data_IF_158688805838
#
_entry.id   IF_158688805838
#
_cell.length_a   1.000
_cell.length_b   1.000
_cell.length_c   1.000
_cell.angle_alpha   90.00
_cell.angle_beta   90.00
_cell.angle_gamma   90.00
#
_symmetry.space_group_name_H-M   'P 1'
#
loop_
_entity.id
_entity.type
_entity.pdbx_description
1 polymer ?
#
# COMPACT_ATOMS: atom_id res chain seq x y z
N UNK A 1 -6.71 5.05 19.80
CA UNK A 1 -6.25 5.62 18.15
C UNK A 1 -4.91 6.30 18.07
N UNK A 2 -4.00 5.76 17.87
CA UNK A 2 -2.82 6.00 17.27
C UNK A 2 -3.01 6.21 15.45
N UNK A 3 -2.23 6.94 15.54
CA UNK A 3 -2.41 8.00 13.74
C UNK A 3 -3.34 7.55 12.61
N UNK A 4 -4.55 8.56 13.28
CA UNK A 4 -5.77 9.03 12.89
C UNK A 4 -5.35 10.46 12.10
N UNK A 5 -5.34 10.71 10.58
CA UNK A 5 -5.28 11.93 10.21
C UNK A 5 -6.70 12.76 10.68
N UNK A 6 -6.40 14.16 10.75
CA UNK A 6 -7.53 14.76 11.15
C UNK A 6 -7.70 15.87 9.80
N UNK A 7 -9.07 15.89 9.45
CA UNK A 7 -9.76 16.81 8.42
C UNK A 7 -9.33 18.42 8.79
N UNK A 8 -9.36 19.32 8.12
CA UNK A 8 -9.81 20.81 8.66
C UNK A 8 -10.85 21.40 9.42
N UNK A 9 -11.97 20.63 8.44
CA UNK A 9 -13.56 20.51 9.77
C UNK A 9 -13.42 20.01 10.87
N UNK A 10 -12.89 18.67 10.93
CA UNK A 10 -12.38 18.24 12.29
C UNK A 10 -11.69 18.99 13.12
N UNK A 11 -10.90 19.49 13.13
CA UNK A 11 -9.85 20.98 13.75
C UNK A 11 -10.94 21.82 14.35
N UNK A 12 -11.62 22.83 12.85
CA UNK A 12 -12.86 23.73 13.49
C UNK A 12 -13.82 22.96 14.50
N UNK A 13 -14.08 21.67 14.59
CA UNK A 13 -15.13 21.16 15.31
C UNK A 13 -14.91 21.54 16.81
N UNK A 14 -13.49 20.55 16.20
CA UNK A 14 -12.82 20.46 18.25
C UNK A 14 -12.49 21.87 18.35
N UNK A 15 -12.60 23.03 17.90
CA UNK A 15 -11.84 24.33 18.40
C UNK A 15 -13.62 24.94 18.83
N UNK A 16 -14.44 24.88 18.03
CA UNK A 16 -15.98 25.01 18.74
C UNK A 16 -16.12 24.30 20.27
N UNK A 17 -15.68 23.23 20.35
CA UNK A 17 -16.23 22.47 21.35
C UNK A 17 -15.00 22.94 22.97
N UNK A 18 -14.15 23.66 22.18
CA UNK A 18 -13.28 24.22 23.28
C UNK A 18 -13.40 25.59 23.51
N UNK A 19 -14.29 26.28 22.47
CA UNK A 19 -15.22 27.84 23.26
C UNK A 19 -16.25 27.23 24.15
N UNK A 20 -16.92 26.40 24.06
CA UNK A 20 -17.92 25.66 24.52
C UNK A 20 -17.85 25.23 26.30
N UNK A 21 -16.16 25.45 26.52
CA UNK A 21 -15.35 25.08 28.04
C UNK A 21 -15.09 23.64 28.05
N UNK A 22 -15.45 22.94 27.08
CA UNK A 22 -14.55 21.36 27.19
C UNK A 22 -13.35 21.31 27.35
N UNK A 23 -12.89 20.44 28.28
CA UNK A 23 -11.47 20.17 29.26
C UNK A 23 -11.05 19.06 27.82
N UNK A 24 -9.75 19.12 27.84
CA UNK A 24 -9.06 18.34 26.85
C UNK A 24 -8.90 16.78 27.32
N UNK A 25 -9.92 16.07 28.45
CA UNK A 25 -9.71 15.30 29.22
C UNK A 25 -11.27 14.91 28.28
N UNK A 26 -12.62 15.02 28.12
CA UNK A 26 -13.80 15.68 27.78
C UNK A 26 -13.60 15.26 26.29
N UNK A 27 -12.80 16.19 25.88
CA UNK A 27 -12.20 16.00 24.00
C UNK A 27 -11.92 14.88 23.60
N UNK A 28 -10.93 14.28 24.72
CA UNK A 28 -10.51 12.70 24.55
C UNK A 28 -11.30 11.86 25.08
N UNK A 29 -12.35 11.84 25.96
CA UNK A 29 -13.63 11.05 26.38
C UNK A 29 -14.51 11.06 24.98
N UNK A 30 -14.43 11.97 24.22
CA UNK A 30 -15.83 11.90 23.28
C UNK A 30 -14.95 11.17 22.01
N UNK A 31 -13.82 10.50 22.09
CA UNK A 31 -13.29 10.27 20.98
C UNK A 31 -12.99 10.84 19.54
N UNK A 32 -12.93 12.35 20.04
CA UNK A 32 -13.04 13.33 19.11
C UNK A 32 -11.22 13.87 18.95
N UNK A 33 -10.02 13.83 19.80
CA UNK A 33 -8.96 14.06 19.77
C UNK A 33 -8.50 13.70 20.74
N UNK A 34 -6.94 12.68 20.65
CA UNK A 34 -5.94 12.56 21.42
C UNK A 34 -5.53 13.65 22.47
N UNK A 35 -5.46 13.36 24.03
CA UNK A 35 -5.29 14.46 24.88
C UNK A 35 -4.31 15.26 24.92
N UNK A 36 -3.09 14.63 24.47
CA UNK A 36 -1.97 15.32 23.73
C UNK A 36 -2.00 16.00 22.80
N UNK A 37 -2.37 15.75 21.76
CA UNK A 37 -2.99 16.84 20.46
C UNK A 37 -4.09 18.00 20.93
N UNK A 38 -4.93 17.59 21.74
CA UNK A 38 -5.78 18.37 22.07
C UNK A 38 -5.31 19.21 23.24
N UNK A 39 -4.39 19.31 23.66
CA UNK A 39 -3.37 20.39 25.11
C UNK A 39 -2.45 21.19 23.55
N UNK A 40 -1.93 20.49 22.81
CA UNK A 40 -0.90 21.42 21.34
C UNK A 40 -2.00 22.13 20.74
N UNK A 41 -3.14 21.47 19.99
CA UNK A 41 -4.09 22.72 19.97
C UNK A 41 -4.42 23.88 20.74
N UNK A 42 -5.08 23.36 21.45
CA UNK A 42 -5.44 24.15 22.60
C UNK A 42 -4.50 25.53 22.72
N UNK A 43 -3.55 25.30 23.14
CA UNK A 43 -2.19 26.34 22.99
C UNK A 43 -1.72 27.08 21.98
N UNK A 44 -1.81 26.48 20.64
CA UNK A 44 -2.08 27.18 19.54
C UNK A 44 -3.14 27.98 19.15
N UNK A 45 -4.13 27.30 19.73
CA UNK A 45 -6.00 28.50 19.57
C UNK A 45 -5.77 29.44 20.78
N UNK A 46 -4.94 29.18 21.63
CA UNK A 46 -4.56 30.65 22.72
C UNK A 46 -3.86 31.51 22.15
N UNK A 47 -3.02 31.06 21.35
CA UNK A 47 -2.22 31.99 20.79
C UNK A 47 -2.59 33.28 19.73
N UNK A 48 -3.11 32.10 18.76
CA UNK A 48 -4.35 32.67 17.56
C UNK A 48 -5.72 33.20 18.26
N UNK A 49 -5.85 33.47 19.57
CA UNK A 49 -6.66 34.15 20.15
C UNK A 49 -8.44 33.85 19.18
N UNK A 50 -8.00 32.09 18.86
CA UNK A 50 -9.28 31.42 18.30
C UNK A 50 -10.51 30.68 19.26
N UNK A 51 -9.97 31.06 20.66
CA UNK A 51 -10.96 30.38 21.91
C UNK A 51 -11.86 31.42 22.40
N UNK A 52 -11.55 33.02 21.67
CA UNK A 52 -12.48 34.04 21.92
C UNK A 52 -13.13 34.04 21.10
N UNK A 53 -14.98 33.97 21.72
CA UNK A 53 -16.01 34.54 20.98
C UNK A 53 -16.27 35.28 20.43
N UNK A 54 -15.04 36.72 20.63
CA UNK A 54 -15.19 38.19 19.54
C UNK A 54 -14.81 37.53 18.24
N UNK A 55 -13.58 36.36 18.10
CA UNK A 55 -12.75 36.16 16.71
C UNK A 55 -13.99 35.64 16.16
N UNK A 56 -14.02 35.73 14.70
CA UNK A 56 -14.34 35.01 14.14
C UNK A 56 -13.87 32.85 14.21
N UNK A 57 -14.46 32.23 14.13
CA UNK A 57 -13.53 31.09 13.97
C UNK A 57 -12.47 30.76 12.49
N UNK A 58 -11.51 30.53 12.53
CA UNK A 58 -10.55 30.44 11.43
C UNK A 58 -11.49 29.37 10.15
N UNK A 59 -11.32 29.86 9.08
CA UNK A 59 -11.84 28.89 7.96
C UNK A 59 -10.76 27.93 7.53
N UNK A 60 -10.83 26.87 6.74
CA UNK A 60 -10.56 25.07 6.83
C UNK A 60 -8.62 26.09 5.96
N UNK A 61 -9.07 26.78 5.17
CA UNK A 61 -7.67 27.85 4.70
C UNK A 61 -6.83 28.42 5.85
N UNK A 62 -7.31 29.13 6.71
CA UNK A 62 -6.01 29.61 7.80
C UNK A 62 -5.68 28.64 8.77
N UNK A 63 -6.55 27.65 9.03
CA UNK A 63 -6.52 26.56 9.69
C UNK A 63 -5.21 25.73 8.84
N UNK A 64 -5.28 25.21 7.56
CA UNK A 64 -4.49 24.80 7.06
C UNK A 64 -2.89 24.96 7.00
N UNK A 65 -3.36 26.40 6.80
CA UNK A 65 -1.76 27.17 7.05
C UNK A 65 -1.03 27.34 8.50
N UNK A 66 -1.72 27.20 9.55
CA UNK A 66 -0.64 27.03 10.81
C UNK A 66 -0.60 25.78 10.93
N UNK A 67 -1.82 24.44 10.92
CA UNK A 67 -1.87 23.09 11.46
C UNK A 67 -0.93 22.53 10.55
N UNK A 68 -0.70 22.80 9.48
CA UNK A 68 0.06 21.86 8.32
C UNK A 68 1.40 22.10 8.50
N UNK A 69 2.11 21.48 9.47
CA UNK A 69 3.82 21.94 9.88
C UNK A 69 4.43 21.45 8.35
N UNK A 70 5.44 22.20 8.17
CA UNK A 70 6.04 21.50 6.78
C UNK A 70 6.26 20.50 6.82
N UNK A 71 6.00 19.39 5.25
CA UNK A 71 6.66 18.00 5.33
C UNK A 71 8.12 18.07 5.93
N UNK A 72 8.19 17.55 7.12
CA UNK A 72 9.66 17.20 7.61
C UNK A 72 10.55 17.02 6.74
N UNK A 73 11.45 18.03 6.46
CA UNK A 73 12.61 18.06 5.34
C UNK A 73 12.89 16.41 5.25
N UNK A 74 12.94 16.15 3.80
CA UNK A 74 13.57 14.67 3.67
C UNK A 74 14.57 14.45 4.60
N UNK A 75 15.02 12.88 5.08
CA UNK A 75 16.05 13.17 5.84
C UNK A 75 17.42 12.84 5.07
N UNK A 76 18.28 12.82 5.99
CA UNK A 76 19.71 13.04 4.78
C UNK A 76 19.52 12.23 3.75
N UNK A 77 19.91 13.16 2.47
CA UNK A 77 20.09 12.19 1.16
C UNK A 77 21.12 10.68 1.78
N UNK A 78 19.92 9.82 0.58
CA UNK A 78 20.86 8.43 -0.05
C UNK A 78 21.94 8.47 0.14
N UNK A 79 23.11 7.58 1.08
CA UNK A 79 24.51 6.88 0.83
C UNK A 79 24.36 6.84 -0.19
N UNK A 80 23.53 6.43 -1.24
CA UNK A 80 23.56 5.59 -2.54
C UNK A 80 23.66 6.11 -3.60
N UNK A 81 23.06 7.43 -3.36
CA UNK A 81 22.75 8.73 -4.52
C UNK A 81 23.80 8.73 -5.15
N UNK A 82 25.38 8.33 -4.89
CA UNK A 82 26.86 8.92 -5.90
C UNK A 82 26.90 7.46 -6.93
N UNK A 83 26.00 6.70 -6.52
CA UNK A 83 25.86 5.39 -7.27
C UNK A 83 25.00 5.48 -8.26
N UNK A 84 23.95 6.40 -8.56
CA UNK A 84 22.67 6.18 -8.91
C UNK A 84 22.76 5.07 -10.57
N UNK A 85 23.43 6.22 -11.29
CA UNK A 85 23.30 5.68 -12.34
C UNK A 85 24.35 4.21 -12.61
N UNK A 86 25.21 4.16 -11.66
CA UNK A 86 26.34 2.60 -12.12
C UNK A 86 24.83 1.86 -11.39
N UNK A 87 24.76 1.84 -10.46
CA UNK A 87 23.20 1.39 -10.21
C UNK A 87 22.26 0.96 -10.96
N UNK A 88 21.48 2.00 -11.67
CA UNK A 88 20.73 1.72 -12.49
C UNK A 88 21.09 0.85 -13.48
N UNK A 89 22.39 1.17 -14.15
CA UNK A 89 22.97 0.48 -14.85
C UNK A 89 23.30 -1.40 -15.04
N UNK A 90 23.78 -1.31 -13.55
CA UNK A 90 23.36 -3.07 -12.91
C UNK A 90 22.02 -2.91 -13.43
N UNK A 91 21.28 -2.97 -12.51
CA UNK A 91 19.48 -3.47 -12.39
C UNK A 91 19.51 -3.60 -14.22
N UNK A 92 19.41 -2.02 -14.82
CA UNK A 92 18.93 -2.43 -16.17
C UNK A 92 19.60 -4.26 -17.06
N UNK A 93 21.01 -4.46 -16.77
CA UNK A 93 21.25 -5.70 -17.06
C UNK A 93 20.96 -6.70 -16.07
N UNK A 94 20.01 -6.77 -15.13
CA UNK A 94 19.46 -7.63 -14.07
C UNK A 94 20.46 -8.67 -13.50
N UNK A 95 21.26 -7.45 -12.59
CA UNK A 95 21.85 -7.88 -11.94
C UNK A 95 21.39 -7.78 -10.67
N UNK A 96 21.49 -8.69 -9.71
CA UNK A 96 21.10 -9.13 -8.49
C UNK A 96 21.10 -8.27 -7.86
N UNK A 97 20.40 -7.52 -6.83
CA UNK A 97 20.86 -5.91 -5.96
C UNK A 97 21.67 -6.58 -4.63
N UNK A 98 21.77 -7.94 -4.02
CA UNK A 98 22.80 -7.84 -3.57
C UNK A 98 24.51 -8.44 -4.34
N UNK A 99 24.84 -8.50 -5.13
CA UNK A 99 25.78 -8.23 -6.33
C UNK A 99 26.52 -7.18 -6.41
N UNK A 100 25.16 -6.08 -6.92
CA UNK A 100 25.33 -4.39 -6.68
C UNK A 100 25.95 -4.24 -5.78
N UNK A 101 24.68 -4.61 -4.35
CA UNK A 101 25.81 -4.31 -2.78
C UNK A 101 27.02 -4.49 -2.54
N UNK A 102 27.72 -6.34 -2.82
CA UNK A 102 29.07 -5.85 -2.58
C UNK A 102 30.07 -5.57 -4.15
N UNK A 103 29.38 -5.61 -5.34
CA UNK A 103 30.19 -5.04 -6.00
C UNK A 103 30.77 -3.49 -5.79
N UNK A 104 29.47 -2.53 -5.13
CA UNK A 104 29.86 -1.19 -4.71
C UNK A 104 30.93 -1.05 -3.44
N UNK A 105 30.76 -2.54 -2.35
CA UNK A 105 31.70 -2.31 -1.17
C UNK A 105 33.24 -2.38 -1.91
N UNK A 106 33.50 -3.42 -2.53
CA UNK A 106 34.72 -4.10 -3.40
C UNK A 106 35.38 -2.97 -4.02
N UNK A 107 34.56 -2.35 -5.02
CA UNK A 107 35.10 -1.53 -6.29
C UNK A 107 35.08 -0.18 -5.93
N UNK A 108 34.12 0.04 -5.14
CA UNK A 108 33.46 1.31 -5.24
C UNK A 108 33.73 2.03 -3.81
N UNK A 109 33.89 1.50 -2.67
CA UNK A 109 34.59 2.09 -1.48
C UNK A 109 33.02 2.14 -0.30
N UNK A 110 31.68 1.27 -0.75
CA UNK A 110 30.75 1.81 -0.12
C UNK A 110 30.33 1.34 0.92
N UNK A 111 30.10 2.06 1.77
CA UNK A 111 30.61 2.00 3.17
C UNK A 111 28.38 1.71 3.72
N UNK A 112 27.73 1.45 3.33
CA UNK A 112 26.11 2.08 3.52
C UNK A 112 26.09 0.91 3.42
N UNK A 113 24.35 0.52 4.05
CA UNK A 113 24.12 -0.87 3.97
C UNK A 113 23.18 -1.61 2.93
N UNK A 114 22.92 -2.52 2.42
CA UNK A 114 22.32 -3.36 1.59
C UNK A 114 20.96 -2.69 1.25
N UNK A 115 20.05 -2.78 2.43
CA UNK A 115 18.83 -2.25 2.72
C UNK A 115 18.66 -0.78 1.71
N UNK A 116 19.36 0.02 1.77
CA UNK A 116 19.52 1.04 1.05
C UNK A 116 19.82 1.08 -0.02
N UNK A 117 20.50 0.17 -0.78
CA UNK A 117 20.77 -0.40 -2.10
C UNK A 117 19.38 -0.80 -2.84
N UNK A 118 18.42 -1.83 -1.64
CA UNK A 118 17.21 -2.59 -1.98
C UNK A 118 16.01 -1.65 -2.22
N UNK A 119 16.25 -0.41 -1.58
CA UNK A 119 15.23 0.59 -1.33
C UNK A 119 15.34 1.65 -2.75
N UNK A 120 16.64 1.71 -3.20
CA UNK A 120 16.97 2.46 -4.41
C UNK A 120 16.53 1.78 -5.34
N UNK A 121 16.65 0.24 -5.20
CA UNK A 121 16.22 -0.32 -6.47
C UNK A 121 14.33 -0.54 -7.06
N UNK A 122 14.05 -0.47 -5.82
CA UNK A 122 12.37 -0.58 -5.33
C UNK A 122 11.66 0.49 -6.26
N UNK A 123 12.90 1.80 -5.81
CA UNK A 123 12.12 2.93 -6.59
C UNK A 123 12.47 3.13 -7.95
N UNK A 124 13.06 2.38 -8.41
CA UNK A 124 13.09 2.27 -10.22
C UNK A 124 12.24 2.34 -10.92
N UNK A 125 11.49 3.25 -11.64
CA UNK A 125 10.25 2.37 -12.31
C UNK A 125 10.74 0.59 -12.83
N UNK A 126 9.28 0.00 -13.01
CA UNK A 126 9.26 -0.88 -13.58
C UNK A 126 9.48 -0.95 -15.40
N UNK A 127 10.46 -0.80 -15.78
CA UNK A 127 10.37 -0.72 -17.18
C UNK A 127 10.09 -1.99 -17.96
N UNK A 128 9.62 -3.37 -17.34
CA UNK A 128 9.40 -4.56 -17.91
C UNK A 128 8.25 -3.95 -18.56
N UNK A 129 7.97 -4.19 -19.46
CA UNK A 129 6.62 -4.24 -19.94
C UNK A 129 6.16 -5.89 -19.83
N UNK A 130 5.11 -5.72 -19.00
CA UNK A 130 4.28 -7.04 -18.86
C UNK A 130 3.61 -7.13 -20.62
N UNK A 131 4.87 -7.88 -20.95
CA UNK A 131 4.18 -8.76 -22.19
C UNK A 131 3.62 -9.51 -22.50
N UNK A 132 2.28 -9.26 -22.85
CA UNK A 132 0.78 -10.34 -22.57
C UNK A 132 1.03 -10.16 -24.54
N UNK A 133 1.68 -11.68 -24.87
CA UNK A 133 2.12 -12.29 -25.82
C UNK A 133 0.60 -12.88 -26.37
N UNK A 134 -0.20 -12.43 -26.94
CA UNK A 134 -1.67 -12.84 -27.69
C UNK A 134 -1.44 -14.00 -28.70
N UNK A 135 -2.07 -15.06 -27.72
CA UNK A 135 -1.62 -16.39 -28.39
C UNK A 135 -2.89 -16.30 -29.68
N UNK A 136 -2.80 -16.67 -30.75
CA UNK A 136 -3.70 -17.18 -31.83
C UNK A 136 -3.78 -18.39 -32.50
N UNK A 137 -5.29 -18.62 -32.69
CA UNK A 137 -4.74 -20.23 -32.98
C UNK A 137 -6.12 -20.67 -33.63
N UNK A 138 -6.31 -21.31 -35.00
CA UNK A 138 -7.17 -21.75 -35.85
C UNK A 138 -8.29 -23.06 -34.90
N UNK A 139 -9.36 -22.90 -35.29
CA UNK A 139 -10.29 -23.73 -35.17
C UNK A 139 -9.76 -25.41 -35.22
N UNK A 140 -9.69 -25.76 -33.33
CA UNK A 140 -9.03 -27.19 -33.45
C UNK A 140 -7.78 -27.43 -33.67
N UNK A 141 -7.11 -26.14 -32.85
CA UNK A 141 -5.48 -26.47 -33.24
C UNK A 141 -4.89 -26.67 -31.50
N UNK A 142 -5.64 -25.58 -30.50
CA UNK A 142 -5.14 -25.81 -29.36
C UNK A 142 -6.50 -25.88 -28.29
N UNK A 143 -6.10 -26.62 -27.30
CA UNK A 143 -7.01 -26.49 -25.99
C UNK A 143 -5.98 -26.37 -25.06
N UNK A 144 -6.58 -25.35 -24.14
CA UNK A 144 -6.45 -25.25 -22.62
C UNK A 144 -7.07 -26.63 -21.95
N UNK A 145 -6.34 -26.99 -21.15
CA UNK A 145 -6.69 -28.61 -20.30
C UNK A 145 -6.43 -27.52 -18.59
N UNK A 146 -7.26 -28.45 -17.75
CA UNK A 146 -6.99 -27.82 -16.33
C UNK A 146 -7.46 -28.81 -15.82
N UNK A 147 -7.61 -29.13 -14.36
CA UNK A 147 -8.01 -29.88 -13.57
C UNK A 147 -7.95 -28.92 -12.20
N UNK A 148 -9.47 -29.04 -11.74
CA UNK A 148 -9.87 -28.53 -10.43
C UNK A 148 -10.50 -29.30 -9.57
N UNK A 149 -10.60 -28.91 -8.00
CA UNK A 149 -11.47 -29.70 -7.05
C UNK A 149 -12.61 -29.33 -7.38
N UNK A 150 -13.76 -30.38 -7.63
CA UNK A 150 -15.37 -30.00 -7.11
C UNK A 150 -15.70 -29.93 -6.18
N UNK A 151 -17.04 -30.09 -5.71
CA UNK A 151 -17.47 -29.98 -4.42
C UNK A 151 -17.50 -31.58 -4.01
N UNK A 152 -17.95 -31.75 -2.84
CA UNK A 152 -17.92 -33.13 -2.11
C UNK A 152 -19.46 -33.40 -2.77
N UNK A 153 -19.25 -34.65 -3.50
CA UNK A 153 -20.41 -35.77 -3.81
C UNK A 153 -20.25 -36.69 -3.11
N UNK A 154 -21.35 -37.81 -2.66
CA UNK A 154 -21.43 -39.03 -2.13
C UNK A 154 -20.98 -39.76 -3.34
N UNK A 155 -20.58 -40.75 -2.74
CA UNK A 155 -19.91 -41.84 -3.52
C UNK A 155 -20.76 -42.76 -3.92
N UNK A 156 -20.42 -43.31 -5.35
CA UNK A 156 -21.93 -43.79 -6.06
C UNK A 156 -22.03 -45.05 -5.40
N UNK A 157 -20.83 -45.76 -4.76
CA UNK A 157 -20.47 -47.09 -4.29
C UNK A 157 -20.75 -47.40 -2.97
N UNK A 158 -20.70 -46.93 -1.95
CA UNK A 158 -20.43 -46.35 -0.44
C UNK A 158 -21.40 -45.27 -0.24
N UNK A 159 -21.90 -44.34 -0.56
CA UNK A 159 -22.70 -43.36 -0.33
C UNK A 159 -21.60 -42.02 0.18
N UNK A 160 -20.52 -42.29 1.17
CA UNK A 160 -19.92 -41.50 1.60
C UNK A 160 -19.41 -40.45 1.08
N UNK A 161 -19.58 -39.15 2.42
CA UNK A 161 -18.79 -38.08 1.06
C UNK A 161 -17.65 -37.98 0.82
N UNK A 162 -16.88 -37.89 -0.80
CA UNK A 162 -16.01 -38.08 -1.81
C UNK A 162 -15.74 -36.50 -2.38
N UNK A 163 -14.34 -36.41 -1.89
CA UNK A 163 -14.08 -35.47 -3.06
C UNK A 163 -13.79 -35.74 -4.41
N UNK A 164 -14.48 -34.60 -5.03
CA UNK A 164 -14.19 -35.02 -6.82
C UNK A 164 -13.45 -34.04 -7.07
N UNK A 165 -12.82 -34.31 -8.63
CA UNK A 165 -11.92 -34.15 -9.22
C UNK A 165 -12.57 -33.36 -10.66
N UNK A 166 -13.00 -32.53 -10.87
CA UNK A 166 -13.10 -32.02 -12.59
C UNK A 166 -12.04 -32.08 -13.50
N UNK A 167 -12.22 -32.41 -14.84
CA UNK A 167 -11.02 -32.48 -15.77
C UNK A 167 -12.40 -31.34 -16.57
N UNK A 168 -11.32 -30.31 -16.70
CA UNK A 168 -12.13 -28.74 -17.85
C UNK A 168 -10.70 -28.56 -18.87
N UNK A 169 -11.57 -28.78 -20.28
CA UNK A 169 -10.88 -28.56 -21.41
C UNK A 169 -11.43 -27.79 -22.21
N UNK A 170 -11.08 -26.74 -22.51
CA UNK A 170 -11.08 -25.16 -23.37
C UNK A 170 -10.77 -25.17 -24.83
N UNK A 171 -11.56 -25.25 -25.96
CA UNK A 171 -10.93 -24.45 -27.32
C UNK A 171 -10.23 -23.62 -27.17
N UNK A 172 -9.66 -23.15 -27.20
CA UNK A 172 -8.45 -21.93 -27.68
C UNK A 172 -9.42 -20.74 -28.76
N UNK A 173 -9.78 -21.40 -29.74
CA UNK A 173 -10.71 -20.81 -30.94
C UNK A 173 -11.68 -20.15 -30.49
N UNK A 174 -12.80 -20.82 -29.98
CA UNK A 174 -14.11 -21.00 -29.94
C UNK A 174 -14.92 -20.44 -28.32
N UNK A 175 -13.62 -20.90 -27.38
CA UNK A 175 -13.87 -20.70 -26.05
C UNK A 175 -14.68 -22.22 -25.80
N UNK A 176 -15.49 -22.82 -26.21
CA UNK A 176 -16.24 -23.96 -26.30
C UNK A 176 -15.59 -24.94 -25.53
N UNK A 177 -16.08 -25.77 -24.21
CA UNK A 177 -15.60 -26.39 -22.86
C UNK A 177 -16.26 -27.68 -23.14
N UNK A 178 -15.64 -28.39 -22.37
CA UNK A 178 -16.05 -30.04 -21.63
C UNK A 178 -15.13 -29.75 -20.40
N UNK A 179 -16.53 -30.04 -19.31
CA UNK A 179 -16.06 -30.59 -18.53
C UNK A 179 -16.38 -31.88 -18.20
N UNK A 180 -16.17 -32.96 -17.03
CA UNK A 180 -16.16 -34.51 -16.74
C UNK A 180 -15.46 -34.37 -15.29
N UNK A 181 -16.16 -35.22 -14.25
CA UNK A 181 -15.84 -35.18 -13.27
C UNK A 181 -14.62 -36.76 -13.34
N UNK A 182 -13.23 -36.79 -13.08
CA UNK A 182 -12.92 -37.58 -13.43
C UNK A 182 -12.35 -38.60 -12.28
N UNK A 183 -12.64 -37.92 -10.73
CA UNK A 183 -12.17 -38.90 -9.77
C UNK A 183 -13.53 -38.72 -8.71
N UNK A 184 -13.74 -39.61 -7.90
CA UNK A 184 -14.73 -39.67 -6.83
C UNK A 184 -13.44 -40.46 -5.67
N UNK A 185 -12.52 -39.58 -4.93
CA UNK A 185 -11.88 -40.88 -3.78
C UNK A 185 -12.54 -40.26 -2.08
#
# INVERSE_FOLDING_TARGET
MANRRFEMHEYRHILVRMRLGESDRDLARSNLIGREKAAILRALATEHGWLSPEVPLPDDTALAAVLISPRKKPGADSSVLPYRETIRLWAERGIRGTTIHRALVKNHGYTGSYSSVRRFLRSLPDTSPSATVILDFAPAEAAQVDFGAGPVLPHPVTGEPAKTWIFVMTLCFSRHQYAEIVDLC
#
